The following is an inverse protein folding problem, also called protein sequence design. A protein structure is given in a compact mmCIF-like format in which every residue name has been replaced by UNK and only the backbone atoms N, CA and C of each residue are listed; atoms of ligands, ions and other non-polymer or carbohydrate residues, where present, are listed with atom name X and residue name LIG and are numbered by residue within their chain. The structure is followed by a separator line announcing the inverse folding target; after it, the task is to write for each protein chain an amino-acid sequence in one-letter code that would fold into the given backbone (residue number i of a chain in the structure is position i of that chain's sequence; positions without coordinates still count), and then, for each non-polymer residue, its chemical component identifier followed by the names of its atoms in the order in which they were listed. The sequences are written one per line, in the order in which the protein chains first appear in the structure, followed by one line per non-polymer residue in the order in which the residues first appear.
data_IF_856753946404
#
_entry.id   IF_856753946404
#
_cell.length_a   1.000
_cell.length_b   1.000
_cell.length_c   1.000
_cell.angle_alpha   90.00
_cell.angle_beta   90.00
_cell.angle_gamma   90.00
#
_symmetry.space_group_name_H-M   'P 1'
#
loop_
_entity.id
_entity.type
_entity.pdbx_description
1 polymer ?
#
# COMPACT_ATOMS: atom_id res chain seq x y z
N UNK A 1 16.93 2.22 10.35
CA UNK A 1 15.96 2.82 11.20
C UNK A 1 14.64 1.67 10.83
N UNK A 2 14.58 1.17 9.25
CA UNK A 2 13.13 0.10 9.69
C UNK A 2 13.55 -1.15 10.40
N UNK A 3 14.34 -1.57 10.71
CA UNK A 3 15.22 -3.18 11.10
C UNK A 3 14.53 -3.13 12.63
N UNK A 4 14.95 -2.32 13.45
CA UNK A 4 14.68 -1.50 14.59
C UNK A 4 13.23 -2.00 14.90
N UNK A 5 12.56 -1.00 14.26
CA UNK A 5 10.94 -1.15 13.69
C UNK A 5 10.46 -2.23 13.97
N UNK A 6 10.85 -3.42 13.41
CA UNK A 6 9.94 -4.64 13.15
C UNK A 6 10.04 -5.63 13.87
N UNK A 7 11.40 -5.30 14.40
CA UNK A 7 11.42 -5.85 15.53
C UNK A 7 10.66 -5.70 17.26
N UNK A 8 10.78 -4.21 17.22
CA UNK A 8 9.61 -3.61 18.17
C UNK A 8 8.23 -4.10 17.72
N UNK A 9 7.88 -3.93 16.76
CA UNK A 9 6.53 -4.03 16.16
C UNK A 9 5.77 -5.99 16.61
N UNK A 10 7.16 -6.80 16.13
CA UNK A 10 6.64 -7.95 16.61
C UNK A 10 6.60 -8.08 18.04
N UNK A 11 7.32 -7.92 18.91
CA UNK A 11 7.48 -7.61 20.73
C UNK A 11 6.04 -6.97 21.10
N UNK A 12 5.45 -5.73 19.89
CA UNK A 12 4.80 -5.65 20.58
C UNK A 12 2.98 -6.54 20.31
N UNK A 13 3.30 -7.52 19.36
CA UNK A 13 2.38 -8.61 19.29
C UNK A 13 2.03 -8.47 17.90
N UNK A 14 2.67 -7.54 17.07
CA UNK A 14 2.24 -7.86 15.31
C UNK A 14 2.79 -8.86 15.04
N UNK A 15 1.12 -9.69 13.93
CA UNK A 15 2.15 -10.76 12.91
C UNK A 15 2.61 -10.63 11.84
N UNK A 16 2.42 -8.69 11.29
CA UNK A 16 2.70 -9.15 9.94
C UNK A 16 2.95 -6.98 10.14
N UNK A 17 3.72 -6.56 9.00
CA UNK A 17 3.79 -5.53 8.26
C UNK A 17 3.58 -5.26 7.17
N UNK A 18 3.47 -3.58 6.96
CA UNK A 18 3.83 -3.21 5.20
C UNK A 18 5.48 -2.34 6.05
N UNK A 19 6.02 -3.16 4.32
CA UNK A 19 7.29 -2.40 3.93
C UNK A 19 7.09 -1.63 2.29
N UNK A 20 7.40 -0.73 2.55
CA UNK A 20 7.25 0.14 1.45
C UNK A 20 8.90 0.27 0.59
N UNK A 21 8.55 0.35 -0.45
CA UNK A 21 9.85 0.73 -1.15
C UNK A 21 10.25 2.12 -1.87
N UNK A 22 9.52 2.91 -1.00
CA UNK A 22 9.50 4.52 -1.17
C UNK A 22 10.71 4.62 0.20
N UNK A 23 11.94 5.22 -0.55
CA UNK A 23 12.32 6.06 0.71
C UNK A 23 12.16 7.02 1.51
N UNK A 24 12.40 7.13 2.65
CA UNK A 24 12.29 7.98 3.68
C UNK A 24 11.92 9.58 3.08
N UNK A 25 12.43 10.03 2.82
CA UNK A 25 12.55 11.27 1.98
C UNK A 25 11.55 11.50 0.44
N UNK A 26 10.82 10.69 0.52
CA UNK A 26 9.59 10.23 -0.56
C UNK A 26 10.61 10.71 -1.50
N UNK A 27 11.34 10.69 -2.22
CA UNK A 27 11.86 11.23 -3.45
C UNK A 27 12.34 10.24 -4.03
N UNK A 28 12.61 9.03 -3.61
CA UNK A 28 12.89 7.66 -5.02
C UNK A 28 12.32 6.55 -4.16
N UNK A 29 12.51 5.44 -4.99
CA UNK A 29 12.51 4.05 -4.87
C UNK A 29 13.78 3.44 -4.10
N UNK A 30 13.90 2.29 -3.43
CA UNK A 30 14.93 1.81 -3.39
C UNK A 30 15.10 1.26 -4.21
N UNK A 31 16.44 0.16 -4.45
CA UNK A 31 16.54 -0.16 -5.79
C UNK A 31 15.85 -1.55 -5.84
N UNK A 32 15.66 -2.51 -6.76
CA UNK A 32 14.85 -3.61 -6.34
C UNK A 32 15.77 -4.85 -5.89
N UNK A 33 17.02 -4.59 -5.92
CA UNK A 33 17.47 -5.33 -4.82
C UNK A 33 17.89 -5.11 -3.97
N UNK A 34 18.11 -3.62 -3.34
CA UNK A 34 17.43 -3.08 -1.68
C UNK A 34 16.45 -3.63 -1.22
N UNK A 35 15.32 -3.49 -2.17
CA UNK A 35 14.05 -3.60 -1.65
C UNK A 35 13.97 -5.13 -1.47
N UNK A 36 14.16 -6.23 -2.19
CA UNK A 36 14.06 -7.59 -1.84
C UNK A 36 15.05 -7.70 -0.70
N UNK A 37 16.28 -7.36 -0.15
CA UNK A 37 17.07 -7.49 0.58
C UNK A 37 16.33 -7.19 2.04
N UNK A 38 15.94 -5.88 1.99
CA UNK A 38 14.91 -5.73 3.24
C UNK A 38 14.00 -6.24 3.55
N UNK A 39 13.11 -6.81 2.53
CA UNK A 39 12.27 -8.20 2.60
C UNK A 39 12.79 -9.60 3.15
N UNK A 40 13.86 -10.03 2.82
CA UNK A 40 14.03 -10.94 3.18
C UNK A 40 14.98 -10.53 5.06
N UNK A 41 15.43 -9.66 5.02
CA UNK A 41 16.16 -9.41 6.18
C UNK A 41 14.53 -9.01 7.82
N UNK A 42 13.63 -8.49 7.35
CA UNK A 42 12.54 -8.80 8.18
C UNK A 42 11.81 -9.78 7.99
N UNK A 43 11.79 -10.59 7.15
CA UNK A 43 11.61 -12.31 7.55
C UNK A 43 12.62 -13.06 8.71
N UNK A 44 13.90 -12.99 8.23
CA UNK A 44 15.06 -13.56 8.70
C UNK A 44 15.28 -12.71 10.52
N UNK A 45 15.05 -11.50 10.47
CA UNK A 45 14.73 -10.91 12.09
C UNK A 45 13.66 -11.46 12.89
N UNK A 46 12.42 -11.36 11.78
CA UNK A 46 10.85 -11.96 12.84
C UNK A 46 11.50 -13.43 13.33
N UNK A 47 11.69 -14.01 12.32
CA UNK A 47 12.11 -15.97 12.90
C UNK A 47 13.32 -15.55 13.51
N UNK A 48 14.31 -15.80 13.54
CA UNK A 48 15.13 -15.22 14.86
C UNK A 48 14.31 -15.19 15.96
N UNK A 49 13.78 -13.85 16.08
CA UNK A 49 12.67 -13.56 17.43
C UNK A 49 11.74 -14.39 17.68
N UNK A 50 11.66 -15.40 17.23
CA UNK A 50 10.22 -16.03 17.42
C UNK A 50 9.16 -16.09 16.84
N UNK A 51 8.99 -15.28 15.90
CA UNK A 51 7.89 -14.96 15.26
C UNK A 51 7.99 -15.40 13.51
N UNK A 52 7.87 -16.83 13.69
CA UNK A 52 8.34 -17.19 12.42
C UNK A 52 6.96 -17.20 11.17
N UNK A 53 5.70 -17.10 11.79
CA UNK A 53 4.61 -16.75 11.08
C UNK A 53 4.28 -15.11 10.34
N UNK A 54 5.43 -14.50 10.91
CA UNK A 54 5.20 -12.95 10.41
C UNK A 54 5.22 -12.91 9.12
N UNK A 55 4.12 -11.97 8.27
CA UNK A 55 4.01 -11.78 6.94
C UNK A 55 4.31 -10.48 7.03
N UNK A 56 4.54 -10.52 5.45
CA UNK A 56 4.92 -9.35 4.66
C UNK A 56 3.91 -8.35 3.64
N UNK A 57 3.14 -7.52 3.82
CA UNK A 57 2.27 -6.79 2.65
C UNK A 57 3.45 -5.91 2.06
N UNK A 58 4.37 -6.37 1.37
CA UNK A 58 5.33 -5.50 0.34
C UNK A 58 4.61 -4.24 -0.17
N UNK A 59 4.86 -3.21 0.46
CA UNK A 59 4.05 -1.98 -0.13
C UNK A 59 5.13 -1.56 -1.41
N UNK A 60 4.70 -1.24 -2.68
CA UNK A 60 4.68 -0.59 -3.86
C UNK A 60 4.17 0.51 -4.05
N UNK A 61 5.47 1.46 -4.16
CA UNK A 61 4.97 3.46 -4.26
C UNK A 61 5.33 3.46 -5.90
N UNK A 62 5.26 2.62 -6.83
CA UNK A 62 5.72 3.25 -8.50
C UNK A 62 4.86 4.31 -9.01
N UNK A 63 3.13 4.17 -8.88
CA UNK A 63 2.73 4.70 -9.67
C UNK A 63 2.29 5.92 -8.20
N UNK A 64 2.35 5.94 -7.19
CA UNK A 64 2.53 7.30 -6.31
C UNK A 64 4.02 7.88 -6.60
N UNK A 65 4.85 7.84 -6.88
CA UNK A 65 5.84 8.94 -6.61
C UNK A 65 6.10 9.20 -8.28
N UNK A 66 5.82 8.45 -9.14
CA UNK A 66 5.30 9.01 -10.35
C UNK A 66 4.11 10.20 -10.59
N UNK A 67 3.36 9.71 -9.84
CA UNK A 67 2.16 10.82 -9.57
C UNK A 67 2.65 12.16 -8.83
N UNK A 68 3.52 11.99 -8.07
CA UNK A 68 3.91 13.37 -6.86
C UNK A 68 4.72 14.05 -7.91
N UNK A 69 5.46 13.23 -8.48
CA UNK A 69 6.68 14.13 -9.70
C UNK A 69 6.24 14.21 -11.09
N UNK A 70 4.41 14.73 -11.21
CA UNK A 70 3.84 14.75 -11.91
C UNK A 70 4.15 14.69 -13.26
N UNK A 71 4.28 13.51 -13.14
CA UNK A 71 4.44 12.59 -14.52
C UNK A 71 2.57 12.62 -15.25
N UNK A 72 3.09 13.14 -16.42
CA UNK A 72 1.70 13.23 -16.99
C UNK A 72 1.27 11.63 -17.84
N UNK A 73 -0.31 11.49 -16.94
CA UNK A 73 -0.83 10.46 -17.75
C UNK A 73 -1.26 10.23 -19.19
N UNK A 74 -0.56 8.84 -19.96
CA UNK A 74 -0.27 9.32 -21.35
C UNK A 74 -0.05 7.35 -20.83
N UNK A 75 -0.65 6.69 -22.16
CA UNK A 75 -1.09 4.79 -22.23
C UNK A 75 0.12 4.48 -22.07
N UNK A 76 1.74 5.03 -22.86
CA UNK A 76 2.60 4.46 -22.93
C UNK A 76 3.80 4.44 -21.50
N UNK A 77 3.08 5.29 -21.30
CA UNK A 77 3.82 5.65 -19.57
C UNK A 77 2.82 4.71 -18.50
N UNK A 78 1.63 4.89 -18.32
CA UNK A 78 0.98 4.31 -17.68
C UNK A 78 1.29 2.71 -17.98
N UNK A 79 1.43 2.01 -18.76
CA UNK A 79 1.98 0.99 -19.55
C UNK A 79 3.61 0.33 -18.59
N UNK A 80 4.05 1.43 -18.70
CA UNK A 80 5.74 1.18 -18.33
C UNK A 80 5.33 1.09 -16.90
N UNK A 81 5.00 2.07 -16.22
CA UNK A 81 4.60 1.86 -15.00
C UNK A 81 4.10 0.74 -14.08
N UNK A 82 3.03 -0.02 -14.73
CA UNK A 82 2.94 -1.00 -14.64
C UNK A 82 3.49 -2.34 -14.79
N UNK A 83 3.97 -2.08 -15.85
CA UNK A 83 5.60 -3.57 -15.70
C UNK A 83 6.44 -2.62 -14.91
N UNK A 84 7.12 -1.93 -14.04
CA UNK A 84 7.62 -1.95 -13.08
C UNK A 84 6.72 -2.36 -11.86
N UNK A 85 5.91 -2.17 -11.47
CA UNK A 85 4.65 -2.67 -10.55
C UNK A 85 5.00 -4.15 -10.70
N UNK A 86 4.56 -5.11 -11.71
CA UNK A 86 4.42 -5.91 -11.96
C UNK A 86 5.72 -6.84 -11.83
N UNK A 87 7.15 -5.97 -12.14
CA UNK A 87 8.60 -6.65 -11.88
C UNK A 87 9.00 -6.71 -10.86
N UNK A 88 8.57 -5.26 -9.83
CA UNK A 88 9.05 -5.26 -8.42
C UNK A 88 8.30 -6.02 -7.78
N UNK A 89 6.62 -6.53 -7.79
CA UNK A 89 5.96 -7.32 -7.06
C UNK A 89 6.16 -8.88 -7.42
N UNK A 90 6.64 -9.46 -8.42
CA UNK A 90 6.88 -10.46 -8.37
C UNK A 90 8.37 -10.97 -7.86
N UNK A 91 9.35 -10.14 -7.50
CA UNK A 91 10.33 -9.84 -6.92
C UNK A 91 10.03 -10.30 -5.48
N UNK A 92 9.16 -9.08 -5.34
CA UNK A 92 8.69 -9.08 -3.75
C UNK A 92 7.99 -10.23 -2.90
N UNK A 93 7.15 -11.26 -3.74
CA UNK A 93 6.99 -12.35 -3.43
C UNK A 93 7.86 -13.42 -3.42
N UNK A 94 8.85 -13.44 -4.70
CA UNK A 94 9.81 -14.26 -4.80
C UNK A 94 10.31 -14.12 -3.30
N UNK A 95 10.86 -13.04 -2.83
CA UNK A 95 11.20 -13.10 -1.60
C UNK A 95 10.71 -13.12 -0.40
N UNK A 96 9.30 -14.00 -0.34
CA UNK A 96 8.64 -14.22 1.11
C UNK A 96 7.89 -13.13 1.16
N UNK A 97 7.45 -12.39 0.17
CA UNK A 97 6.04 -11.09 1.01
C UNK A 97 4.74 -12.32 0.39
N UNK A 98 4.07 -12.27 1.62
CA UNK A 98 2.64 -12.78 1.22
C UNK A 98 1.91 -11.89 0.31
N UNK A 99 1.73 -10.55 0.02
CA UNK A 99 0.97 -9.99 -0.47
C UNK A 99 1.51 -9.00 -0.90
N UNK A 100 1.64 -8.33 -2.28
CA UNK A 100 2.18 -6.99 -2.60
C UNK A 100 0.93 -5.93 -2.56
N UNK A 101 1.07 -4.47 -1.99
CA UNK A 101 0.59 -3.62 -1.80
C UNK A 101 0.81 -2.59 -2.97
N UNK A 102 0.03 -2.70 -4.00
CA UNK A 102 -0.15 -1.54 -4.65
C UNK A 102 -0.34 0.01 -4.18
N UNK A 103 0.25 0.90 -4.10
CA UNK A 103 -0.41 2.09 -3.69
C UNK A 103 -0.19 3.41 -4.71
N UNK A 104 -1.23 3.69 -5.18
CA UNK A 104 -1.23 4.89 -6.33
C UNK A 104 -1.15 6.34 -5.43
N UNK A 105 -1.29 6.48 -4.67
CA UNK A 105 -1.61 8.06 -4.25
C UNK A 105 -2.57 8.47 -3.65
N UNK A 106 -2.85 9.28 -3.15
CA UNK A 106 -4.34 9.87 -2.46
C UNK A 106 -4.93 10.50 -4.27
N UNK A 107 -4.11 11.18 -5.22
CA UNK A 107 -4.72 11.71 -6.62
C UNK A 107 -5.30 10.28 -7.35
N UNK A 108 -4.03 9.90 -7.99
CA UNK A 108 -4.30 8.85 -9.09
C UNK A 108 -5.24 7.62 -8.42
N UNK A 109 -4.42 7.29 -7.67
CA UNK A 109 -4.86 5.64 -7.01
C UNK A 109 -4.80 4.72 -8.29
N UNK A 110 -5.18 3.31 -7.94
CA UNK A 110 -5.01 2.38 -8.89
C UNK A 110 -6.49 2.11 -9.94
N UNK A 111 -6.36 2.30 -10.86
CA UNK A 111 -7.70 1.65 -11.98
C UNK A 111 -7.80 0.36 -11.94
N UNK A 112 -9.00 0.23 -12.26
CA UNK A 112 -9.50 -1.15 -12.41
C UNK A 112 -8.55 -1.98 -13.01
N UNK A 113 -8.24 -1.37 -14.91
CA UNK A 113 -7.67 -2.27 -15.57
C UNK A 113 -6.54 -2.82 -14.87
N UNK A 114 -5.73 -1.86 -14.20
CA UNK A 114 -4.52 -2.17 -13.38
C UNK A 114 -4.53 -3.27 -12.50
N UNK A 115 -5.73 -3.24 -11.10
CA UNK A 115 -5.89 -3.76 -10.64
C UNK A 115 -6.44 -5.22 -11.11
N UNK A 116 -7.04 -5.37 -12.20
CA UNK A 116 -7.12 -6.85 -12.90
C UNK A 116 -5.73 -7.20 -13.30
N UNK A 117 -5.03 -6.56 -14.01
CA UNK A 117 -3.64 -7.06 -14.79
C UNK A 117 -2.59 -7.52 -13.38
N UNK A 118 -2.73 -6.57 -12.11
CA UNK A 118 -2.19 -7.05 -10.73
C UNK A 118 -2.35 -8.30 -9.89
N UNK A 119 -3.95 -8.64 -10.25
CA UNK A 119 -4.31 -9.82 -9.86
C UNK A 119 -3.73 -10.69 -10.47
N UNK A 120 -3.92 -11.18 -11.64
CA UNK A 120 -3.04 -12.03 -12.41
C UNK A 120 -1.96 -12.29 -12.62
N UNK A 121 -0.95 -11.47 -12.46
CA UNK A 121 0.58 -11.63 -12.37
C UNK A 121 1.16 -11.83 -11.30
N UNK A 122 0.28 -11.29 -10.04
CA UNK A 122 0.82 -11.78 -8.29
C UNK A 122 -0.10 -13.22 -8.34
N UNK A 123 -0.99 -14.12 -9.03
CA UNK A 123 -1.77 -14.61 -8.13
C UNK A 123 -2.71 -14.54 -7.15
N UNK A 124 -3.31 -13.32 -7.33
CA UNK A 124 -4.40 -13.24 -6.57
C UNK A 124 -3.94 -12.66 -5.07
N UNK A 125 -2.78 -12.46 -4.83
CA UNK A 125 -1.70 -12.15 -3.82
C UNK A 125 -1.76 -10.60 -3.60
N UNK A 126 -2.52 -9.72 -4.48
CA UNK A 126 -2.64 -8.11 -4.34
C UNK A 126 -3.35 -7.70 -3.45
N UNK A 127 -2.77 -6.90 -2.86
CA UNK A 127 -3.47 -6.03 -1.20
C UNK A 127 -3.79 -4.61 -2.20
N UNK A 128 -4.74 -3.83 -1.94
CA UNK A 128 -5.12 -2.37 -2.47
C UNK A 128 -5.59 -1.69 -1.07
N UNK A 129 -5.48 -0.08 -1.36
CA UNK A 129 -6.59 0.68 -0.23
C UNK A 129 -7.82 0.60 -0.91
N UNK A 130 -9.04 0.60 -1.06
CA UNK A 130 -10.43 1.17 -0.99
C UNK A 130 -10.30 2.72 -1.09
N UNK A 131 -10.60 2.77 -2.43
CA UNK A 131 -10.94 4.24 -3.13
C UNK A 131 -12.19 4.62 -2.74
N UNK A 132 -12.12 6.12 -2.94
CA UNK A 132 -12.97 7.37 -2.93
C UNK A 132 -13.36 7.73 -4.02
N UNK A 133 -14.81 8.01 -4.41
CA UNK A 133 -15.00 8.50 -5.34
C UNK A 133 -15.98 7.57 -6.41
N UNK A 134 -16.41 8.10 -6.92
CA UNK A 134 -17.96 7.31 -7.88
C UNK A 134 -17.11 6.33 -8.65
N UNK A 135 -15.81 6.65 -8.96
CA UNK A 135 -15.34 5.57 -10.05
C UNK A 135 -14.42 4.30 -9.29
N UNK A 136 -14.28 4.94 -7.97
CA UNK A 136 -13.27 3.50 -7.04
C UNK A 136 -14.82 2.34 -6.92
N UNK A 137 -13.52 1.16 -7.32
CA UNK A 137 -14.11 0.15 -7.14
C UNK A 137 -14.94 -0.24 -5.51
N UNK A 138 -15.73 -0.65 -5.19
CA UNK A 138 -16.10 -1.65 -4.15
C UNK A 138 -15.69 -2.54 -3.33
N UNK A 139 -15.90 -2.67 -2.22
CA UNK A 139 -15.38 -3.97 -1.75
C UNK A 139 -15.59 -5.45 -2.28
N UNK A 140 -16.75 -5.19 -3.03
CA UNK A 140 -17.32 -6.40 -3.45
C UNK A 140 -17.02 -7.00 -4.81
N UNK A 141 -16.53 -5.70 -5.94
CA UNK A 141 -15.70 -5.74 -7.15
C UNK A 141 -14.64 -6.36 -6.84
N UNK A 142 -13.72 -5.59 -5.63
CA UNK A 142 -12.42 -5.77 -5.46
C UNK A 142 -12.20 -7.30 -5.08
N UNK A 143 -13.11 -7.96 -4.18
CA UNK A 143 -13.00 -9.45 -4.21
C UNK A 143 -13.31 -9.99 -4.95
N UNK A 144 -14.52 -9.62 -6.14
CA UNK A 144 -15.08 -10.75 -6.93
C UNK A 144 -13.85 -10.60 -8.25
N UNK A 145 -13.17 -9.72 -8.75
CA UNK A 145 -11.68 -9.61 -9.04
C UNK A 145 -10.64 -10.23 -8.55
N UNK A 146 -10.61 -10.69 -7.41
CA UNK A 146 -9.59 -11.59 -6.70
C UNK A 146 -8.39 -10.99 -5.96
N UNK A 147 -8.69 -9.32 -5.53
CA UNK A 147 -8.31 -9.08 -4.40
C UNK A 147 -7.79 -9.72 -2.87
N UNK A 148 -7.17 -10.00 -2.24
CA UNK A 148 -6.72 -10.79 -1.15
C UNK A 148 -6.43 -9.90 -0.34
N UNK A 149 -6.65 -8.87 -0.37
CA UNK A 149 -6.50 -7.60 0.79
C UNK A 149 -7.09 -6.54 0.66
N UNK A 150 -7.91 -5.22 1.17
CA UNK A 150 -8.40 -4.10 1.32
C UNK A 150 -8.44 -3.66 2.59
N UNK A 151 -7.55 -2.61 2.41
CA UNK A 151 -7.33 -1.53 3.64
C UNK A 151 -8.56 -0.70 3.13
N UNK A 152 -8.51 0.66 4.42
CA UNK A 152 -9.24 1.82 4.41
C UNK A 152 -8.25 2.78 4.44
N UNK A 153 -6.78 2.88 5.17
CA UNK A 153 -5.94 3.99 4.65
C UNK A 153 -6.34 4.54 6.36
N UNK A 154 -6.21 6.06 6.29
CA UNK A 154 -6.59 7.17 7.03
C UNK A 154 -7.86 7.19 6.60
N UNK A 155 -8.94 6.68 5.92
CA UNK A 155 -10.24 7.22 5.01
C UNK A 155 -11.15 7.30 6.57
N UNK A 156 -11.40 6.50 7.13
CA UNK A 156 -12.20 6.00 8.64
C UNK A 156 -11.64 7.85 9.65
N UNK A 157 -10.52 7.89 9.53
CA UNK A 157 -10.28 8.77 10.77
C UNK A 157 -10.18 10.13 10.11
N UNK A 158 -10.23 10.37 8.71
CA UNK A 158 -10.13 11.84 8.13
C UNK A 158 -12.25 11.61 8.14
N UNK A 159 -13.00 10.52 8.03
CA UNK A 159 -14.22 10.87 8.20
C UNK A 159 -14.85 11.17 9.99
N UNK A 160 -14.40 10.69 10.75
CA UNK A 160 -14.40 11.06 12.11
C UNK A 160 -14.43 12.31 12.59
N UNK A 161 -13.00 12.86 11.85
CA UNK A 161 -12.46 14.19 11.89
C UNK A 161 -13.35 15.27 11.49
N UNK A 162 -13.93 15.05 9.97
CA UNK A 162 -15.19 15.90 9.32
C UNK A 162 -16.58 16.29 10.15
N UNK A 163 -16.92 14.95 10.81
CA UNK A 163 -17.96 15.23 11.74
C UNK A 163 -17.75 16.24 12.99
N UNK A 164 -16.33 16.14 13.44
CA UNK A 164 -15.94 16.99 14.83
C UNK A 164 -15.73 18.37 14.37
N UNK A 165 -15.30 18.04 12.74
CA UNK A 165 -15.13 19.96 12.31
C UNK A 165 -16.46 20.54 12.18
N UNK A 166 -17.17 19.67 11.41
CA UNK A 166 -19.07 20.03 11.43
C UNK A 166 -19.65 20.89 12.66
N UNK A 167 -19.60 19.76 13.40
CA UNK A 167 -20.00 19.76 15.27
C UNK A 167 -19.34 21.14 15.76
N UNK A 168 -18.06 21.49 15.35
CA UNK A 168 -17.54 22.33 16.25
C UNK A 168 -17.41 23.97 15.06
N UNK A 169 -17.32 23.84 13.81
CA UNK A 169 -18.11 24.86 13.15
C UNK A 169 -19.31 25.44 13.40
N UNK A 170 -20.58 24.79 13.83
CA UNK A 170 -21.29 25.04 14.33
C UNK A 170 -21.71 25.47 15.66
N UNK A 171 -20.84 24.93 16.46
CA UNK A 171 -20.20 25.86 18.28
C UNK A 171 -19.86 27.17 17.53
N UNK A 172 -18.60 27.29 17.25
CA UNK A 172 -18.20 28.67 17.05
C UNK A 172 -18.91 29.65 16.20
N UNK A 173 -20.04 29.27 15.30
CA UNK A 173 -20.96 30.41 14.74
C UNK A 173 -21.96 30.56 15.70
N UNK A 174 -22.05 30.55 17.14
CA UNK A 174 -22.98 30.82 18.27
C UNK A 174 -24.24 29.73 17.95
N UNK A 175 -23.87 28.49 17.67
CA UNK A 175 -25.14 27.33 17.34
C UNK A 175 -24.99 26.64 18.70
N UNK A 176 -25.89 25.04 18.29
CA UNK A 176 -25.61 23.96 19.86
C UNK A 176 -25.09 23.06 18.67
N UNK A 177 -24.11 21.79 19.96
CA UNK A 177 -24.09 21.02 19.50
C UNK A 177 -24.99 20.23 18.13
#
# INVERSE_FOLDING_TARGET
MQLAACLWTAGAGAVGANVEDLRGDGEALWSLEEQVWRLKRVLEVAAENGCTGFVINARCDVFNLAWSKGAKSGADGDEALLREVVRRGKAYLEAGATTVFVWGGAGRGVRDHEIRTLVGEFGGRLAVKLGEGENALSVRELADIGVARISVGPSLYLAGNKAVREVAGRIVQGGRL
#
